data_IF_075139025640
#
_entry.id   IF_075139025640
#
_cell.length_a   1.000
_cell.length_b   1.000
_cell.length_c   1.000
_cell.angle_alpha   90.00
_cell.angle_beta   90.00
_cell.angle_gamma   90.00
#
_symmetry.space_group_name_H-M   'P 1'
#
loop_
_entity.id
_entity.type
_entity.pdbx_description
1 polymer ?
#
# COMPACT_ATOMS: atom_id res chain seq x y z
N UNK A 1 30.69 15.38 70.38
CA UNK A 1 30.96 14.15 69.42
C UNK A 1 29.98 14.54 68.07
N UNK A 2 31.24 15.25 67.29
CA UNK A 2 32.13 14.98 66.53
C UNK A 2 32.14 13.68 65.76
N UNK A 3 32.61 13.91 64.75
CA UNK A 3 33.27 15.18 63.76
C UNK A 3 32.98 14.78 62.01
N UNK A 4 32.54 16.11 61.70
CA UNK A 4 33.09 16.19 60.17
C UNK A 4 34.46 17.11 59.90
N UNK A 5 35.03 17.21 58.66
CA UNK A 5 34.40 17.57 57.42
C UNK A 5 35.30 16.90 56.23
N UNK A 6 35.69 17.50 55.34
CA UNK A 6 35.40 18.70 54.00
C UNK A 6 35.50 18.71 52.66
N UNK A 7 35.39 19.25 51.66
CA UNK A 7 34.94 20.09 51.01
C UNK A 7 34.93 20.26 49.84
N UNK A 8 34.09 21.18 48.95
CA UNK A 8 33.48 22.03 48.34
C UNK A 8 34.02 23.16 48.26
N UNK A 9 33.47 24.13 47.07
CA UNK A 9 33.63 25.54 46.45
C UNK A 9 35.00 25.44 45.18
N UNK A 10 34.86 26.57 44.14
CA UNK A 10 33.50 26.70 43.68
C UNK A 10 33.90 27.55 42.69
N UNK A 11 32.52 28.25 41.33
CA UNK A 11 33.33 29.71 40.88
C UNK A 11 33.15 30.07 39.58
N UNK A 12 31.68 30.03 39.35
CA UNK A 12 31.39 31.28 38.12
C UNK A 12 32.08 32.20 37.12
N UNK A 13 31.24 32.46 36.25
CA UNK A 13 30.93 33.63 35.36
C UNK A 13 32.21 34.18 34.60
N UNK A 14 31.19 34.77 33.32
CA UNK A 14 31.64 35.89 32.31
C UNK A 14 32.70 36.17 31.72
N UNK A 15 32.89 36.16 30.17
CA UNK A 15 32.38 37.11 29.35
C UNK A 15 33.95 38.12 29.69
N UNK A 16 34.77 37.65 28.74
CA UNK A 16 34.87 39.47 27.53
C UNK A 16 35.86 39.38 26.76
N UNK A 17 36.09 39.95 24.98
CA UNK A 17 37.00 39.92 24.63
C UNK A 17 38.40 40.73 25.03
N UNK A 18 39.64 40.69 24.04
CA UNK A 18 40.01 41.40 23.39
C UNK A 18 41.28 40.66 22.47
N UNK A 19 42.02 41.26 21.72
CA UNK A 19 42.44 41.20 21.02
C UNK A 19 43.75 41.09 20.26
N UNK A 20 44.76 40.86 19.25
CA UNK A 20 45.78 40.86 18.51
C UNK A 20 46.69 40.09 19.12
N UNK A 21 48.09 39.45 18.58
CA UNK A 21 48.16 39.87 16.87
C UNK A 21 49.17 39.25 16.48
N UNK A 22 49.60 38.45 15.02
CA UNK A 22 50.31 38.04 14.55
C UNK A 22 51.45 37.00 14.87
N UNK A 23 51.84 35.79 13.98
CA UNK A 23 53.25 35.82 12.99
C UNK A 23 53.09 35.00 12.40
N UNK A 24 53.85 35.39 11.36
CA UNK A 24 53.70 34.24 9.87
C UNK A 24 54.46 33.13 10.12
N UNK A 25 54.22 31.77 8.93
CA UNK A 25 54.64 32.01 7.64
C UNK A 25 54.20 30.68 6.94
N UNK A 26 53.85 30.83 5.47
CA UNK A 26 54.21 29.39 4.64
C UNK A 26 53.06 28.63 4.33
N UNK A 27 52.56 28.74 3.52
CA UNK A 27 51.42 28.28 2.46
C UNK A 27 51.95 26.99 2.14
N UNK A 28 50.96 25.82 2.20
CA UNK A 28 51.27 24.15 1.91
C UNK A 28 49.52 24.44 1.12
N UNK A 29 50.06 24.02 -0.66
CA UNK A 29 48.82 24.28 -1.75
C UNK A 29 49.11 22.76 -1.67
N UNK A 30 47.44 22.00 -1.64
CA UNK A 30 47.14 20.77 -1.54
C UNK A 30 45.88 20.75 -1.39
N UNK A 31 46.07 19.58 -3.18
CA UNK A 31 44.80 19.42 -3.62
C UNK A 31 44.32 18.54 -3.08
N UNK A 32 43.14 18.61 -2.10
CA UNK A 32 42.12 17.93 -1.06
C UNK A 32 41.61 17.82 -2.00
N UNK A 33 41.21 17.32 -2.95
CA UNK A 33 40.13 16.56 -3.88
C UNK A 33 39.10 15.68 -3.44
N UNK A 34 38.11 16.72 -2.25
CA UNK A 34 36.92 15.69 -1.64
C UNK A 34 36.12 14.63 -2.43
N UNK A 35 36.31 13.31 -2.18
CA UNK A 35 35.72 12.78 -3.32
C UNK A 35 34.32 12.62 -2.49
N UNK A 36 33.57 13.61 -2.72
CA UNK A 36 31.91 13.77 -2.52
C UNK A 36 30.86 13.02 -3.48
N UNK A 37 30.98 12.06 -2.46
CA UNK A 37 29.46 11.01 -2.84
C UNK A 37 28.31 11.91 -3.84
N UNK A 38 28.39 11.35 -5.01
CA UNK A 38 27.46 11.50 -6.05
C UNK A 38 26.17 11.44 -5.25
N UNK A 39 25.66 12.71 -4.66
CA UNK A 39 24.82 13.08 -4.13
C UNK A 39 23.45 13.13 -5.13
N UNK A 40 22.20 11.54 -4.84
CA UNK A 40 21.31 11.32 -6.00
C UNK A 40 20.65 13.17 -6.48
N UNK A 41 20.85 13.28 -7.43
CA UNK A 41 20.16 14.42 -8.30
C UNK A 41 19.00 14.77 -8.04
N UNK A 42 18.76 16.15 -7.36
CA UNK A 42 17.79 16.65 -7.04
C UNK A 42 16.75 16.97 -7.89
N UNK A 43 15.58 16.22 -8.40
CA UNK A 43 13.92 15.97 -8.75
C UNK A 43 14.07 17.59 -8.52
N UNK A 44 14.01 18.55 -8.95
CA UNK A 44 13.89 19.87 -8.76
C UNK A 44 11.52 20.26 -8.75
N UNK A 45 11.15 19.89 -7.73
CA UNK A 45 10.04 20.36 -7.06
C UNK A 45 10.46 20.07 -5.85
N UNK A 46 9.50 20.70 -4.93
CA UNK A 46 8.77 20.11 -3.62
C UNK A 46 7.61 19.18 -3.56
N UNK A 47 7.78 18.27 -3.36
CA UNK A 47 6.98 16.58 -3.32
C UNK A 47 5.54 17.65 -2.56
N UNK A 48 4.79 17.41 -2.69
CA UNK A 48 3.62 17.35 -1.78
C UNK A 48 3.75 16.96 -0.60
N UNK A 49 3.63 17.31 0.91
CA UNK A 49 3.35 16.29 1.71
C UNK A 49 2.83 15.02 1.96
N UNK A 50 1.61 14.96 1.25
CA UNK A 50 1.01 13.73 1.28
C UNK A 50 1.58 12.69 0.64
N UNK A 51 2.75 12.70 -0.23
CA UNK A 51 3.88 12.30 -0.99
C UNK A 51 4.98 11.80 -0.02
N UNK A 52 5.45 12.72 0.72
CA UNK A 52 6.87 12.70 1.95
C UNK A 52 7.09 11.30 2.14
N UNK A 53 6.48 10.47 2.38
CA UNK A 53 6.61 9.01 2.69
C UNK A 53 7.28 7.97 1.09
N UNK A 54 7.15 8.91 -0.08
CA UNK A 54 7.63 8.22 -1.10
C UNK A 54 9.30 7.89 -1.53
N UNK A 55 10.03 9.51 -0.50
CA UNK A 55 10.87 9.96 -0.74
C UNK A 55 11.78 8.60 -0.31
N UNK A 56 11.75 8.02 0.79
CA UNK A 56 12.84 6.95 1.05
C UNK A 56 13.13 6.11 -0.06
N UNK A 57 11.95 5.88 -0.86
CA UNK A 57 11.62 4.71 -1.68
C UNK A 57 11.58 5.57 -3.30
N UNK A 58 12.68 6.42 -3.53
CA UNK A 58 11.81 7.09 -4.72
C UNK A 58 12.95 6.22 -5.83
N UNK A 59 13.64 5.52 -5.03
CA UNK A 59 14.80 4.65 -6.28
C UNK A 59 14.10 3.62 -6.60
N UNK A 60 13.02 3.15 -6.38
CA UNK A 60 12.47 2.15 -6.97
C UNK A 60 11.47 2.75 -8.16
N UNK A 61 10.77 3.53 -8.12
CA UNK A 61 10.24 3.95 -9.50
C UNK A 61 11.07 4.44 -10.44
N UNK A 62 10.64 4.03 -11.39
CA UNK A 62 10.90 3.98 -13.00
C UNK A 62 10.59 5.68 -13.74
N UNK A 63 11.08 6.18 -12.86
CA UNK A 63 10.25 7.83 -13.09
C UNK A 63 10.64 8.69 -14.87
N UNK A 64 11.51 8.49 -15.37
CA UNK A 64 12.32 8.64 -16.16
C UNK A 64 11.78 7.78 -17.41
N UNK A 65 11.59 6.68 -16.96
CA UNK A 65 11.39 5.49 -18.25
C UNK A 65 10.26 5.57 -18.79
N UNK A 66 9.05 5.73 -17.17
CA UNK A 66 7.78 5.78 -17.65
C UNK A 66 7.12 6.73 -17.89
N UNK A 67 7.84 7.94 -17.57
CA UNK A 67 7.17 9.68 -18.32
C UNK A 67 7.59 9.57 -19.64
N UNK A 68 8.84 9.24 -20.03
CA UNK A 68 9.24 8.76 -21.60
C UNK A 68 8.46 7.82 -22.62
N UNK A 69 7.82 6.76 -21.39
CA UNK A 69 6.94 6.09 -22.47
C UNK A 69 5.54 6.45 -22.49
N UNK A 70 4.82 7.20 -21.78
CA UNK A 70 3.81 8.08 -21.14
C UNK A 70 3.71 9.13 -22.73
N UNK A 71 4.67 9.82 -22.98
CA UNK A 71 4.46 10.90 -23.55
C UNK A 71 4.69 10.04 -25.04
N UNK A 72 5.44 8.97 -25.43
CA UNK A 72 5.15 8.40 -26.64
C UNK A 72 4.22 8.19 -27.05
N UNK A 73 3.43 7.37 -25.62
CA UNK A 73 1.80 7.12 -25.86
C UNK A 73 1.22 8.01 -26.20
N UNK A 74 0.79 9.37 -25.97
CA UNK A 74 0.41 10.76 -26.16
C UNK A 74 0.71 10.99 -27.61
N UNK A 75 1.92 11.29 -27.59
CA UNK A 75 2.27 11.58 -29.30
C UNK A 75 1.79 11.10 -30.23
N UNK A 76 1.19 9.43 -29.87
CA UNK A 76 1.17 8.46 -30.71
C UNK A 76 -0.42 8.41 -31.01
N UNK A 77 -1.54 8.37 -29.97
CA UNK A 77 -2.96 8.56 -29.81
C UNK A 77 -3.07 10.19 -30.49
N UNK A 78 -2.76 10.67 -30.13
CA UNK A 78 -2.93 12.28 -30.87
C UNK A 78 -2.86 12.52 -33.04
N UNK A 79 -2.46 11.08 -33.33
CA UNK A 79 -2.76 11.12 -34.66
C UNK A 79 -4.21 9.86 -35.12
N UNK A 80 -4.87 9.06 -34.26
CA UNK A 80 -6.05 8.30 -34.56
C UNK A 80 -7.44 9.43 -33.36
N UNK A 81 -7.25 10.08 -32.87
CA UNK A 81 -8.20 10.53 -31.69
C UNK A 81 -8.35 11.97 -31.96
N UNK A 82 -9.64 12.73 -32.44
CA UNK A 82 -9.94 13.80 -32.44
C UNK A 82 -9.90 14.37 -30.37
N UNK A 83 -8.87 14.50 -29.82
CA UNK A 83 -8.88 15.43 -28.16
C UNK A 83 -9.77 16.25 -28.44
N UNK A 84 -11.05 16.16 -27.72
CA UNK A 84 -11.44 17.07 -27.36
C UNK A 84 -10.50 18.88 -26.43
N UNK A 85 -10.89 20.17 -26.50
CA UNK A 85 -10.14 21.16 -26.54
C UNK A 85 -10.08 21.13 -24.91
N UNK A 86 -8.57 20.89 -24.10
CA UNK A 86 -8.27 21.96 -23.13
C UNK A 86 -7.42 21.50 -22.35
N UNK A 87 -6.14 20.84 -22.86
CA UNK A 87 -4.61 20.74 -21.85
C UNK A 87 -3.60 21.28 -22.30
N UNK A 88 -2.91 22.17 -22.02
CA UNK A 88 -1.71 22.61 -22.50
C UNK A 88 -0.50 22.40 -23.21
N UNK A 89 -0.57 22.60 -24.64
CA UNK A 89 0.76 21.70 -25.11
C UNK A 89 2.36 22.81 -24.69
N UNK A 90 2.59 22.07 -23.24
CA UNK A 90 3.63 22.75 -22.92
C UNK A 90 5.50 22.56 -24.05
N UNK A 91 5.26 23.82 -24.19
CA UNK A 91 6.70 23.78 -25.40
C UNK A 91 7.72 24.22 -25.05
N UNK A 92 8.56 23.67 -23.76
CA UNK A 92 9.88 24.00 -23.29
C UNK A 92 10.19 22.58 -21.83
N UNK A 93 11.13 22.32 -22.01
CA UNK A 93 11.91 21.61 -20.77
C UNK A 93 11.36 20.85 -19.43
N UNK A 94 9.93 20.92 -19.63
CA UNK A 94 9.33 20.23 -18.53
C UNK A 94 9.82 19.15 -17.91
N UNK A 95 10.82 19.30 -16.88
CA UNK A 95 11.19 18.09 -15.82
C UNK A 95 10.23 17.35 -15.36
N UNK A 96 9.22 16.77 -15.92
CA UNK A 96 8.39 15.36 -15.64
C UNK A 96 8.62 14.61 -13.71
N UNK A 97 7.37 15.03 -13.30
CA UNK A 97 7.98 14.97 -11.86
C UNK A 97 7.48 13.58 -11.15
N UNK A 98 8.17 13.26 -10.12
CA UNK A 98 7.08 12.03 -9.56
C UNK A 98 5.79 12.28 -9.12
N UNK A 99 5.63 13.13 -8.56
CA UNK A 99 3.68 13.51 -8.38
C UNK A 99 3.15 13.47 -10.12
N UNK A 100 3.52 13.62 -11.59
CA UNK A 100 2.89 13.36 -12.15
C UNK A 100 2.92 12.16 -12.53
N UNK A 101 4.15 11.06 -12.31
CA UNK A 101 3.94 9.77 -12.50
C UNK A 101 2.84 9.29 -11.59
N UNK A 102 2.71 9.93 -10.02
CA UNK A 102 1.96 8.95 -9.21
C UNK A 102 0.22 9.50 -9.29
N UNK A 103 -0.24 10.91 -9.87
CA UNK A 103 -1.29 11.09 -10.02
C UNK A 103 -2.40 10.13 -11.09
N UNK A 104 -3.49 10.69 -10.58
CA UNK A 104 -4.85 9.77 -11.20
C UNK A 104 -4.52 9.90 -12.92
N UNK A 105 -4.79 8.81 -13.61
CA UNK A 105 -4.76 8.56 -14.76
C UNK A 105 -6.46 8.12 -15.62
N UNK A 106 -6.64 7.96 -16.68
CA UNK A 106 -7.59 7.33 -17.04
C UNK A 106 -7.71 6.43 -18.56
N UNK A 107 -5.77 6.46 -18.81
CA UNK A 107 -5.02 5.87 -19.67
C UNK A 107 -5.04 4.68 -19.25
N UNK A 108 -4.43 3.69 -20.11
CA UNK A 108 -3.30 2.59 -19.47
C UNK A 108 -2.28 2.84 -19.23
N UNK A 109 -1.28 2.23 -18.49
CA UNK A 109 -0.08 2.66 -17.74
C UNK A 109 0.68 2.52 -19.41
N UNK A 110 2.04 3.04 -19.87
CA UNK A 110 2.62 2.72 -20.59
C UNK A 110 3.03 1.44 -20.21
N UNK A 111 4.24 1.17 -19.17
CA UNK A 111 4.97 0.45 -18.25
C UNK A 111 4.46 0.43 -17.16
N UNK A 112 4.75 -0.41 -15.75
CA UNK A 112 4.96 -0.50 -14.98
C UNK A 112 5.50 0.83 -13.88
N UNK A 113 5.08 1.34 -12.93
CA UNK A 113 5.64 2.58 -12.11
C UNK A 113 6.60 1.90 -11.34
N UNK A 114 7.26 0.43 -10.60
CA UNK A 114 8.05 0.34 -10.35
C UNK A 114 8.82 -0.67 -11.30
N UNK A 115 10.23 -0.51 -10.73
CA UNK A 115 11.48 -0.81 -11.55
C UNK A 115 11.37 -2.23 -11.38
N UNK A 116 10.86 -3.04 -11.96
CA UNK A 116 10.77 -4.87 -12.49
C UNK A 116 11.12 -5.23 -13.47
N UNK A 117 11.14 -6.22 -14.15
CA UNK A 117 11.40 -7.22 -14.97
C UNK A 117 10.53 -7.19 -16.14
N UNK A 118 11.09 -7.20 -17.07
CA UNK A 118 10.22 -6.82 -18.41
C UNK A 118 9.02 -7.15 -18.95
N UNK A 119 9.03 -9.27 -18.00
CA UNK A 119 7.83 -10.08 -18.25
C UNK A 119 6.85 -9.62 -17.46
N UNK A 120 7.20 -8.71 -15.99
CA UNK A 120 6.38 -8.37 -14.83
C UNK A 120 5.86 -7.20 -15.39
N UNK A 121 6.66 -6.38 -16.12
CA UNK A 121 6.42 -4.88 -16.40
C UNK A 121 4.93 -4.81 -17.52
N UNK A 122 5.10 -6.18 -18.70
CA UNK A 122 3.70 -6.91 -19.49
C UNK A 122 2.96 -7.12 -18.97
N UNK A 123 2.70 -7.46 -17.40
CA UNK A 123 1.37 -8.01 -16.86
C UNK A 123 0.67 -7.09 -15.84
N UNK A 124 2.33 -6.25 -14.58
CA UNK A 124 1.76 -4.63 -14.98
C UNK A 124 0.51 -3.84 -15.57
N UNK A 125 0.87 -3.94 -16.89
CA UNK A 125 -0.02 -3.13 -17.91
C UNK A 125 -1.61 -3.26 -17.50
N UNK A 126 -1.27 -4.49 -17.68
CA UNK A 126 -2.96 -5.56 -17.65
C UNK A 126 -3.54 -5.68 -15.98
N UNK A 127 -2.73 -5.87 -14.91
CA UNK A 127 -3.30 -4.99 -13.74
C UNK A 127 -4.16 -3.64 -13.84
N UNK A 128 -3.05 -3.16 -13.92
CA UNK A 128 -3.60 -1.08 -14.61
C UNK A 128 -4.39 -1.48 -15.08
N UNK A 129 -5.36 -2.40 -16.86
CA UNK A 129 -6.56 -1.94 -16.70
C UNK A 129 -7.36 -2.78 -16.26
N UNK A 130 -7.05 -3.93 -15.40
CA UNK A 130 -8.24 -4.57 -14.05
C UNK A 130 -8.58 -3.57 -13.49
N UNK A 131 -7.39 -2.77 -12.60
CA UNK A 131 -7.98 -1.77 -12.17
C UNK A 131 -8.88 -0.40 -12.61
N UNK A 132 -8.86 0.20 -13.95
CA UNK A 132 -9.29 1.40 -14.72
C UNK A 132 -10.80 0.64 -14.59
N UNK A 133 -11.10 -0.90 -15.15
CA UNK A 133 -12.18 -1.47 -15.71
C UNK A 133 -13.02 -1.33 -13.88
N UNK A 134 -12.30 -1.97 -12.88
CA UNK A 134 -13.24 -1.90 -11.70
C UNK A 134 -13.72 -0.93 -11.45
N UNK A 135 -12.90 0.53 -11.37
CA UNK A 135 -13.12 1.38 -10.93
C UNK A 135 -13.84 1.97 -12.03
N UNK A 136 -14.12 1.66 -13.05
CA UNK A 136 -15.59 2.13 -14.27
C UNK A 136 -14.86 3.07 -14.76
N UNK A 137 -14.04 3.00 -15.38
CA UNK A 137 -13.38 4.24 -16.29
C UNK A 137 -12.89 3.96 -17.18
N UNK A 138 -13.59 4.71 -18.21
CA UNK A 138 -13.31 4.22 -19.80
C UNK A 138 -12.85 5.61 -20.50
N UNK A 139 -11.87 5.67 -20.95
CA UNK A 139 -11.38 6.77 -21.82
C UNK A 139 -12.10 7.37 -23.10
N UNK A 140 -13.48 7.03 -23.06
CA UNK A 140 -14.18 7.90 -24.11
C UNK A 140 -15.16 8.71 -23.28
N UNK A 141 -14.91 8.73 -21.77
CA UNK A 141 -15.72 9.81 -20.65
C UNK A 141 -17.11 9.21 -20.92
N UNK A 142 -17.41 8.18 -20.85
CA UNK A 142 -18.37 6.83 -20.82
C UNK A 142 -18.86 6.48 -19.60
N UNK A 143 -19.67 7.02 -18.79
CA UNK A 143 -20.08 5.84 -17.26
C UNK A 143 -20.53 4.89 -17.56
N UNK A 144 -19.28 3.66 -17.25
CA UNK A 144 -19.55 2.53 -17.15
C UNK A 144 -20.02 1.90 -16.04
N UNK A 145 -21.33 1.49 -15.36
CA UNK A 145 -21.62 0.76 -14.64
C UNK A 145 -21.71 -0.71 -14.49
N UNK A 146 -20.75 -0.83 -13.76
CA UNK A 146 -20.30 -2.11 -13.40
C UNK A 146 -21.00 -2.61 -12.12
N UNK A 147 -21.22 -4.07 -12.69
CA UNK A 147 -22.30 -5.09 -11.81
C UNK A 147 -21.25 -5.12 -10.65
N UNK A 148 -21.70 -5.96 -9.24
CA UNK A 148 -21.60 -6.58 -8.40
C UNK A 148 -20.16 -7.52 -8.51
N UNK A 149 -21.27 -8.20 -9.33
CA UNK A 149 -20.49 -9.67 -10.00
C UNK A 149 -18.70 -9.65 -10.98
N UNK A 150 -19.15 -8.45 -11.99
CA UNK A 150 -17.94 -8.02 -12.41
C UNK A 150 -17.22 -7.03 -11.76
N UNK A 151 -17.54 -6.88 -10.90
CA UNK A 151 -16.54 -5.88 -9.69
C UNK A 151 -15.72 -7.42 -9.23
N UNK A 152 -16.38 -8.82 -8.60
CA UNK A 152 -15.94 -9.38 -8.05
C UNK A 152 -15.02 -10.38 -9.15
N UNK A 153 -15.51 -10.49 -10.35
CA UNK A 153 -14.29 -11.03 -11.43
C UNK A 153 -13.36 -10.56 -11.73
N UNK A 154 -13.48 -8.96 -11.69
CA UNK A 154 -12.03 -8.20 -12.17
C UNK A 154 -10.98 -8.23 -10.29
N UNK A 155 -11.89 -8.30 -9.15
CA UNK A 155 -10.94 -8.68 -8.14
C UNK A 155 -10.20 -9.91 -8.36
N UNK A 156 -10.95 -11.00 -8.31
CA UNK A 156 -10.40 -12.26 -8.99
C UNK A 156 -8.83 -12.72 -9.77
N UNK A 157 -9.27 -11.20 -11.29
CA UNK A 157 -8.37 -11.49 -12.10
C UNK A 157 -7.35 -10.90 -11.75
N UNK A 158 -7.24 -9.72 -10.74
CA UNK A 158 -6.30 -8.88 -10.07
C UNK A 158 -5.31 -9.70 -9.60
N UNK A 159 -5.45 -10.90 -8.71
CA UNK A 159 -5.26 -11.48 -7.23
C UNK A 159 -4.78 -12.64 -8.41
N UNK A 160 -5.31 -13.04 -9.47
CA UNK A 160 -4.52 -14.34 -10.17
C UNK A 160 -3.40 -13.83 -10.80
N UNK A 161 -3.11 -12.52 -11.13
CA UNK A 161 -1.69 -11.81 -11.43
C UNK A 161 -0.52 -11.26 -10.67
N UNK A 162 -1.21 -10.94 -9.39
CA UNK A 162 -0.57 -10.47 -8.15
C UNK A 162 0.02 -11.26 -6.92
N UNK A 163 -1.30 -11.78 -6.91
CA UNK A 163 -0.72 -12.72 -5.16
C UNK A 163 0.77 -13.48 -5.02
N UNK A 164 0.93 -14.20 -6.05
CA UNK A 164 2.10 -14.89 -5.76
C UNK A 164 3.42 -14.24 -6.23
N UNK A 165 3.39 -13.38 -6.90
CA UNK A 165 4.96 -12.54 -7.01
C UNK A 165 4.68 -11.08 -6.36
N UNK A 166 5.56 -11.39 -5.20
CA UNK A 166 5.98 -9.69 -4.10
C UNK A 166 5.80 -8.91 -5.21
N UNK A 167 6.98 -8.52 -6.34
CA UNK A 167 6.94 -7.55 -7.53
C UNK A 167 5.76 -7.09 -7.95
N UNK A 168 4.53 -7.75 -7.85
CA UNK A 168 3.39 -7.55 -8.94
C UNK A 168 2.53 -7.12 -7.85
N UNK A 169 3.03 -7.57 -6.39
CA UNK A 169 1.76 -6.47 -5.37
C UNK A 169 2.21 -5.86 -4.96
N UNK A 170 3.25 -5.40 -4.68
CA UNK A 170 4.62 -3.69 -4.70
C UNK A 170 3.75 -2.83 -6.07
N UNK A 171 3.76 -3.28 -7.05
CA UNK A 171 3.13 -2.79 -8.21
C UNK A 171 1.57 -2.64 -8.15
N UNK A 172 0.97 -3.58 -7.76
CA UNK A 172 -0.72 -3.46 -7.51
C UNK A 172 -0.82 -2.15 -6.20
N UNK A 173 -0.74 -2.40 -5.46
CA UNK A 173 -0.32 -0.94 -3.99
C UNK A 173 0.00 -0.05 -4.59
N UNK A 174 1.00 0.33 -5.81
CA UNK A 174 1.69 1.29 -6.32
C UNK A 174 0.60 2.07 -7.08
N UNK A 175 -0.01 1.32 -8.25
CA UNK A 175 -0.93 1.22 -9.03
C UNK A 175 -2.23 2.16 -8.48
N UNK A 176 -2.67 1.35 -7.17
CA UNK A 176 -4.04 2.06 -6.52
C UNK A 176 -3.62 3.35 -5.99
N UNK A 177 -2.67 3.39 -4.97
CA UNK A 177 -2.70 4.58 -4.51
C UNK A 177 -2.13 5.73 -5.41
N UNK A 178 -1.68 5.29 -6.68
CA UNK A 178 -1.88 6.13 -7.82
C UNK A 178 -3.45 6.58 -8.32
N UNK A 179 -4.45 5.70 -8.30
CA UNK A 179 -4.98 5.78 -8.77
C UNK A 179 -6.54 6.95 -7.55
N UNK A 180 -5.40 6.91 -6.52
CA UNK A 180 -6.24 7.60 -5.11
C UNK A 180 -5.90 8.86 -5.00
N UNK A 181 -4.53 9.12 -5.18
CA UNK A 181 -4.23 10.98 -5.63
C UNK A 181 -4.73 11.16 -6.73
N UNK A 182 -5.22 12.65 -5.93
CA UNK A 182 -5.27 13.32 -7.37
C UNK A 182 -6.71 13.27 -8.30
N UNK A 183 -7.35 11.79 -7.81
CA UNK A 183 -8.53 11.81 -8.43
C UNK A 183 -9.79 12.53 -8.75
N UNK A 184 -9.68 13.09 -9.62
CA UNK A 184 -10.59 14.25 -9.12
C UNK A 184 -12.57 13.88 -9.82
N UNK A 185 -13.07 12.17 -9.58
CA UNK A 185 -14.03 11.75 -9.83
C UNK A 185 -14.77 11.06 -8.31
N UNK A 186 -15.17 11.56 -7.78
CA UNK A 186 -15.71 10.73 -6.03
C UNK A 186 -16.19 9.52 -6.44
N UNK A 187 -16.77 8.94 -7.24
CA UNK A 187 -17.28 7.67 -7.76
C UNK A 187 -15.74 6.59 -7.83
N UNK A 188 -15.32 6.75 -8.68
CA UNK A 188 -13.62 6.33 -9.45
C UNK A 188 -12.77 6.88 -7.82
N UNK A 189 -12.85 7.44 -6.71
CA UNK A 189 -12.12 7.55 -5.72
C UNK A 189 -12.36 6.98 -5.00
N UNK A 190 -13.79 6.26 -4.50
CA UNK A 190 -14.27 5.76 -3.71
C UNK A 190 -13.57 3.84 -4.13
N UNK A 191 -14.21 3.76 -5.14
CA UNK A 191 -13.69 2.32 -5.85
C UNK A 191 -12.15 2.15 -5.32
N UNK A 192 -11.43 3.14 -5.77
CA UNK A 192 -9.88 2.72 -5.59
C UNK A 192 -9.75 2.78 -4.43
N UNK A 193 -10.65 3.15 -3.05
CA UNK A 193 -9.82 2.95 -1.69
C UNK A 193 -11.11 1.86 -1.32
N UNK A 194 -11.53 1.30 -2.03
CA UNK A 194 -12.48 0.25 -1.78
C UNK A 194 -11.42 -1.63 -2.31
N UNK A 195 -11.29 -1.11 -3.82
CA UNK A 195 -10.14 -1.70 -4.38
C UNK A 195 -8.86 -2.05 -3.48
N UNK A 196 -8.10 -0.56 -2.53
CA UNK A 196 -7.17 -1.23 -1.71
C UNK A 196 -7.40 -1.22 -0.66
N UNK A 197 -8.73 -1.52 0.09
CA UNK A 197 -8.67 -1.80 0.97
C UNK A 197 -8.84 -3.43 1.14
N UNK A 198 -9.58 -4.13 -0.36
CA UNK A 198 -9.82 -5.60 -0.80
C UNK A 198 -8.28 -5.78 -0.36
N UNK A 199 -7.56 -5.22 -1.35
CA UNK A 199 -5.97 -5.81 -0.99
C UNK A 199 -5.51 -5.91 0.02
N UNK A 200 -5.25 -5.02 1.03
CA UNK A 200 -4.69 -4.94 2.16
C UNK A 200 -5.45 -6.04 3.49
N UNK A 201 -6.63 -6.37 2.72
CA UNK A 201 -7.44 -7.21 3.97
C UNK A 201 -6.80 -8.77 3.55
N UNK A 202 -5.87 -9.22 2.64
CA UNK A 202 -5.24 -10.51 1.93
C UNK A 202 -4.23 -10.42 1.78
N UNK A 203 -3.14 -10.04 1.79
CA UNK A 203 -2.17 -9.12 1.16
C UNK A 203 -1.25 -8.33 1.32
N UNK A 204 -0.13 -8.24 1.83
CA UNK A 204 0.55 -6.82 2.48
C UNK A 204 1.51 -6.82 1.25
N UNK A 205 2.05 -5.59 0.75
CA UNK A 205 3.50 -5.39 -0.33
C UNK A 205 4.69 -5.82 0.86
N UNK A 206 5.71 -5.56 0.18
CA UNK A 206 6.82 -5.91 0.77
C UNK A 206 6.76 -4.59 2.42
N UNK A 207 7.61 -4.50 3.15
CA UNK A 207 7.93 -3.83 4.02
C UNK A 207 8.56 -2.29 3.78
N UNK A 208 9.22 -2.27 2.80
CA UNK A 208 9.38 -0.75 2.40
C UNK A 208 8.17 -0.04 1.52
N UNK A 209 7.55 -0.52 0.81
CA UNK A 209 5.92 -0.30 0.06
C UNK A 209 5.28 -0.23 1.38
N UNK A 210 5.37 -1.18 2.09
CA UNK A 210 4.42 -1.58 3.39
C UNK A 210 4.81 0.09 4.46
N UNK A 211 5.23 0.45 4.29
CA UNK A 211 5.99 1.79 5.32
C UNK A 211 5.36 2.77 5.10
N UNK A 212 5.16 3.15 3.56
CA UNK A 212 5.00 4.13 2.81
C UNK A 212 3.22 4.45 3.11
N UNK A 213 3.05 3.23 2.09
CA UNK A 213 1.33 2.87 2.55
C UNK A 213 0.78 3.60 4.18
N UNK A 214 1.50 2.78 4.96
CA UNK A 214 0.72 2.87 6.47
C UNK A 214 0.61 4.35 7.07
N UNK A 215 1.84 5.00 6.07
CA UNK A 215 1.99 6.55 6.69
C UNK A 215 0.69 7.19 5.23
N UNK A 216 0.47 6.52 4.35
CA UNK A 216 -0.89 7.46 3.63
C UNK A 216 -1.81 7.08 3.90
N UNK A 217 -2.50 5.97 4.38
CA UNK A 217 -3.37 5.57 4.73
C UNK A 217 -3.98 6.27 6.09
N UNK A 218 -2.75 6.40 7.06
CA UNK A 218 -2.88 6.81 8.41
C UNK A 218 -3.26 8.91 8.27
N UNK A 219 -2.70 9.31 7.00
CA UNK A 219 -2.82 10.59 6.55
C UNK A 219 -4.19 10.60 6.09
N UNK A 220 -4.71 9.67 5.16
CA UNK A 220 -6.01 9.66 4.58
C UNK A 220 -6.93 9.80 5.76
N UNK A 221 -6.76 8.43 6.33
CA UNK A 221 -7.72 8.86 8.05
C UNK A 221 -7.90 9.45 8.28
N UNK A 222 -7.10 10.22 9.36
CA UNK A 222 -7.19 11.57 9.99
C UNK A 222 -6.99 13.03 9.60
N UNK A 223 -7.06 12.87 8.15
CA UNK A 223 -6.96 14.23 7.65
C UNK A 223 -8.37 15.05 7.50
N UNK A 224 -8.48 16.24 7.95
CA UNK A 224 -9.91 16.42 8.17
C UNK A 224 -10.18 17.04 6.76
N UNK A 225 -9.46 17.40 5.38
CA UNK A 225 -9.98 17.25 4.24
C UNK A 225 -10.38 16.16 3.04
N UNK A 226 -10.27 14.99 4.07
CA UNK A 226 -10.67 14.06 3.48
C UNK A 226 -11.80 13.86 3.40
N UNK A 227 -12.42 13.05 2.43
CA UNK A 227 -14.27 12.70 2.11
C UNK A 227 -14.65 11.47 2.93
N UNK A 228 -15.64 11.82 4.07
CA UNK A 228 -16.28 10.70 5.05
C UNK A 228 -16.16 9.49 4.97
N UNK A 229 -16.70 8.89 3.72
CA UNK A 229 -16.37 7.52 3.46
C UNK A 229 -14.89 7.17 2.79
N UNK A 230 -14.30 7.85 2.34
CA UNK A 230 -12.67 8.26 1.99
C UNK A 230 -12.11 7.63 3.49
N UNK A 231 -12.55 8.49 4.33
CA UNK A 231 -12.06 8.12 5.82
C UNK A 231 -12.32 6.81 6.44
N UNK A 232 -13.59 6.38 6.32
CA UNK A 232 -13.50 4.63 6.88
C UNK A 232 -12.91 3.79 6.43
N UNK A 233 -13.05 3.66 4.80
CA UNK A 233 -12.20 3.06 3.97
C UNK A 233 -10.70 2.87 4.08
N UNK A 234 -10.30 4.02 4.63
CA UNK A 234 -8.45 4.10 4.75
C UNK A 234 -8.10 3.75 6.42
N UNK A 235 -9.47 3.63 7.56
CA UNK A 235 -9.17 3.29 8.69
C UNK A 235 -9.16 1.99 8.53
N UNK A 236 -10.19 1.16 7.55
CA UNK A 236 -10.21 -0.22 7.67
C UNK A 236 -9.21 -1.19 7.04
N UNK A 237 -8.88 -0.07 5.90
CA UNK A 237 -7.39 -0.56 5.04
C UNK A 237 -6.15 -0.69 5.69
N UNK A 238 -6.26 0.81 6.80
CA UNK A 238 -4.78 0.80 7.94
C UNK A 238 -5.43 -0.30 8.80
N UNK A 239 -6.03 -0.68 9.18
CA UNK A 239 -6.51 -1.67 10.22
C UNK A 239 -5.73 -3.48 9.62
N UNK A 240 -6.81 -3.54 8.37
CA UNK A 240 -6.01 -5.02 7.50
C UNK A 240 -4.58 -5.03 7.32
N UNK A 241 -4.28 -3.72 7.02
CA UNK A 241 -2.61 -3.85 6.41
C UNK A 241 -1.63 -4.57 7.60
N UNK A 242 -2.35 -3.52 9.35
CA UNK A 242 -1.49 -4.28 10.54
C UNK A 242 -1.87 -5.54 10.91
N UNK A 243 -3.17 -6.13 10.42
CA UNK A 243 -3.19 -7.88 10.40
C UNK A 243 -2.23 -8.37 9.58
N UNK A 244 -2.22 -8.16 8.28
CA UNK A 244 -1.88 -9.27 7.34
C UNK A 244 -0.43 -8.51 6.95
N UNK A 245 0.17 -7.52 7.84
CA UNK A 245 1.74 -7.41 7.96
C UNK A 245 2.68 -8.61 9.24
N UNK A 246 1.24 -8.95 9.54
CA UNK A 246 1.63 -10.17 10.81
C UNK A 246 1.17 -11.18 10.59
N UNK A 247 0.38 -11.79 9.73
CA UNK A 247 0.02 -12.81 9.40
C UNK A 247 0.75 -13.30 7.43
N UNK A 248 1.05 -12.25 7.22
CA UNK A 248 1.86 -12.87 5.71
C UNK A 248 0.31 -12.55 5.01
N UNK A 249 0.79 -13.01 3.43
CA UNK A 249 0.51 -13.57 2.51
C UNK A 249 -0.89 -14.43 2.68
N UNK A 250 -2.13 -14.55 2.17
CA UNK A 250 -2.82 -15.54 1.94
C UNK A 250 -2.37 -16.52 0.97
N UNK A 251 -2.78 -17.52 0.79
CA UNK A 251 -2.00 -18.29 -0.34
C UNK A 251 -3.02 -18.35 -1.28
N UNK A 252 -4.46 -18.41 -1.41
CA UNK A 252 -5.15 -18.41 -2.49
C UNK A 252 -5.89 -16.86 -2.56
N UNK A 253 -6.71 -17.07 -3.35
CA UNK A 253 -7.84 -15.66 -3.39
C UNK A 253 -8.59 -15.93 -2.65
N UNK A 254 -8.84 -14.14 -2.31
CA UNK A 254 -10.55 -14.47 -1.51
C UNK A 254 -11.38 -14.88 -2.04
N UNK A 255 -12.65 -15.49 -1.11
CA UNK A 255 -13.65 -16.00 -2.10
C UNK A 255 -15.03 -14.88 -2.56
N UNK A 256 -15.98 -15.21 -3.65
CA UNK A 256 -16.62 -14.16 -4.04
C UNK A 256 -17.24 -13.72 -2.65
N UNK A 257 -17.63 -14.27 -1.47
CA UNK A 257 -18.47 -14.23 -0.19
C UNK A 257 -17.68 -13.29 0.14
N UNK A 258 -16.31 -13.43 0.75
CA UNK A 258 -15.28 -12.53 1.63
C UNK A 258 -15.34 -10.69 0.22
N UNK A 259 -15.69 -11.68 -0.40
CA UNK A 259 -15.08 -9.66 -1.63
C UNK A 259 -16.52 -9.26 -1.65
N UNK A 260 -17.71 -9.70 -1.62
CA UNK A 260 -19.13 -9.07 -1.05
C UNK A 260 -19.24 -8.94 0.33
N UNK A 261 -18.99 -9.52 0.85
CA UNK A 261 -19.36 -9.29 2.57
C UNK A 261 -18.51 -7.63 2.68
N UNK A 262 -17.51 -7.67 2.52
CA UNK A 262 -16.08 -6.71 2.88
C UNK A 262 -16.80 -5.35 1.88
N UNK A 263 -17.09 -5.27 0.82
CA UNK A 263 -17.88 -4.34 0.14
C UNK A 263 -19.25 -3.78 0.09
N UNK A 264 -20.15 -4.80 1.21
CA UNK A 264 -21.61 -4.45 1.37
C UNK A 264 -21.76 -4.48 2.95
N UNK A 265 -20.08 -3.77 3.66
CA UNK A 265 -20.62 -4.28 4.97
C UNK A 265 -21.06 -5.12 6.06
N UNK A 266 -20.95 -6.36 4.92
CA UNK A 266 -22.19 -7.57 5.85
C UNK A 266 -21.06 -8.59 6.85
N UNK A 267 -21.29 -8.82 7.67
CA UNK A 267 -20.79 -10.02 8.28
C UNK A 267 -20.97 -11.20 7.42
N UNK A 268 -20.10 -12.14 7.90
CA UNK A 268 -19.82 -13.62 7.46
C UNK A 268 -19.72 -14.33 8.73
N UNK A 269 -20.36 -15.00 8.84
CA UNK A 269 -20.44 -16.25 9.89
C UNK A 269 -20.47 -18.21 9.36
N UNK A 270 -19.87 -18.73 10.20
CA UNK A 270 -19.55 -19.73 9.82
C UNK A 270 -19.44 -20.60 10.94
N UNK A 271 -20.05 -21.90 10.99
CA UNK A 271 -19.91 -23.24 11.67
C UNK A 271 -18.57 -24.19 12.15
N UNK A 272 -18.34 -23.85 13.63
CA UNK A 272 -17.49 -24.42 13.64
C UNK A 272 -17.62 -25.56 14.78
N UNK A 273 -17.39 -27.42 14.62
CA UNK A 273 -17.82 -28.02 14.81
C UNK A 273 -17.06 -28.53 15.83
N UNK A 274 -17.17 -28.85 17.44
CA UNK A 274 -16.10 -29.89 18.36
C UNK A 274 -15.85 -31.14 18.12
N UNK A 275 -15.39 -31.52 19.24
CA UNK A 275 -14.83 -33.23 19.47
C UNK A 275 -15.89 -33.70 19.75
N UNK A 276 -16.84 -33.56 20.98
CA UNK A 276 -17.79 -33.00 21.56
C UNK A 276 -19.13 -32.84 20.65
N UNK A 277 -19.36 -32.99 19.54
CA UNK A 277 -20.19 -32.88 19.00
C UNK A 277 -21.32 -31.64 18.78
N UNK A 278 -20.84 -30.70 19.99
CA UNK A 278 -21.19 -29.42 20.50
C UNK A 278 -20.16 -28.44 19.03
N UNK A 279 -21.22 -27.28 19.07
CA UNK A 279 -20.67 -26.13 17.94
C UNK A 279 -21.16 -24.79 18.11
N UNK A 280 -20.18 -23.73 17.18
CA UNK A 280 -20.27 -22.17 17.47
C UNK A 280 -20.16 -21.73 16.33
N UNK A 281 -20.89 -20.71 16.28
CA UNK A 281 -21.31 -19.94 15.16
C UNK A 281 -19.94 -18.35 15.14
N UNK A 282 -19.10 -18.74 14.58
CA UNK A 282 -18.27 -17.42 14.42
C UNK A 282 -18.37 -16.40 13.55
N UNK A 283 -18.39 -15.20 13.94
CA UNK A 283 -18.26 -14.38 12.81
C UNK A 283 -16.57 -14.36 12.20
N UNK A 284 -16.61 -13.97 11.04
CA UNK A 284 -14.92 -13.71 10.59
C UNK A 284 -14.93 -12.89 9.31
N UNK A 285 -13.95 -12.19 8.99
CA UNK A 285 -13.89 -11.66 7.66
C UNK A 285 -12.44 -11.80 6.96
N UNK A 286 -12.21 -11.05 6.27
CA UNK A 286 -10.51 -11.61 5.44
C UNK A 286 -9.40 -11.68 6.06
N UNK A 287 -9.07 -11.12 6.98
CA UNK A 287 -8.34 -10.70 8.06
C UNK A 287 -7.69 -11.91 9.22
N UNK A 288 -9.14 -12.52 9.44
CA UNK A 288 -9.13 -13.07 10.84
C UNK A 288 -8.64 -14.70 10.44
N UNK A 289 -7.63 -14.99 11.03
CA UNK A 289 -6.80 -15.69 11.06
C UNK A 289 -7.08 -17.27 12.18
N UNK A 290 -6.95 -18.53 11.69
CA UNK A 290 -7.68 -19.77 12.23
C UNK A 290 -6.93 -19.54 14.19
N UNK A 291 -6.03 -18.90 14.16
CA UNK A 291 -5.49 -18.37 15.76
C UNK A 291 -6.31 -17.66 16.25
N UNK A 292 -7.31 -16.43 15.39
CA UNK A 292 -8.03 -15.45 16.29
C UNK A 292 -9.60 -16.22 15.58
N UNK A 293 -9.50 -17.21 15.42
CA UNK A 293 -11.21 -17.71 15.73
C UNK A 293 -11.17 -18.84 16.67
N UNK A 294 -10.20 -19.64 17.17
CA UNK A 294 -9.78 -20.63 18.06
C UNK A 294 -9.91 -19.89 19.27
N UNK A 295 -9.50 -18.69 19.70
CA UNK A 295 -9.50 -18.33 21.37
C UNK A 295 -10.64 -17.84 21.56
N UNK A 296 -11.59 -17.11 20.79
CA UNK A 296 -12.78 -16.78 21.93
C UNK A 296 -13.60 -17.99 22.59
N UNK A 297 -13.50 -19.27 21.83
CA UNK A 297 -13.93 -20.96 22.27
C UNK A 297 -13.36 -21.11 23.63
N UNK A 298 -11.38 -20.44 23.73
CA UNK A 298 -11.16 -20.87 25.19
C UNK A 298 -11.90 -19.61 26.30
N UNK A 299 -12.49 -19.02 25.86
CA UNK A 299 -12.82 -17.78 27.14
C UNK A 299 -13.55 -17.61 27.50
N UNK A 300 -14.96 -18.50 26.95
CA UNK A 300 -16.50 -19.14 27.19
C UNK A 300 -16.34 -20.63 28.20
N UNK A 301 -15.62 -21.65 26.90
CA UNK A 301 -15.90 -22.73 27.71
C UNK A 301 -14.32 -23.04 29.43
N UNK A 302 -13.52 -22.22 28.77
CA UNK A 302 -12.52 -21.86 30.03
C UNK A 302 -12.84 -21.96 31.15
N UNK A 303 -14.06 -21.46 31.85
CA UNK A 303 -15.07 -21.78 32.96
C UNK A 303 -15.15 -22.69 33.68
N UNK A 304 -15.20 -24.34 32.69
CA UNK A 304 -15.84 -25.37 33.06
C UNK A 304 -15.40 -26.35 33.22
N UNK A 305 -14.09 -26.78 32.27
CA UNK A 305 -13.32 -28.03 32.61
C UNK A 305 -11.77 -28.45 32.82
N UNK A 306 -11.60 -28.75 33.72
CA UNK A 306 -10.16 -28.91 34.44
C UNK A 306 -9.73 -30.21 33.26
N UNK A 307 -8.93 -29.85 32.60
CA UNK A 307 -8.20 -31.03 31.71
C UNK A 307 -7.03 -30.20 30.76
N UNK A 308 -6.24 -30.58 30.92
CA UNK A 308 -5.12 -30.20 29.91
C UNK A 308 -4.93 -31.06 28.34
N UNK A 309 -6.34 -30.86 27.74
CA UNK A 309 -6.42 -31.99 26.25
C UNK A 309 -5.83 -30.92 25.36
N UNK A 310 -4.44 -31.38 24.87
CA UNK A 310 -3.72 -30.97 23.60
C UNK A 310 -4.60 -31.49 22.18
N UNK A 311 -5.27 -30.17 22.09
CA UNK A 311 -6.22 -30.28 20.85
C UNK A 311 -5.75 -30.41 19.52
N UNK A 312 -6.01 -31.74 18.98
CA UNK A 312 -5.38 -31.73 17.89
C UNK A 312 -6.14 -31.08 16.43
N UNK A 313 -6.86 -29.83 16.90
CA UNK A 313 -7.78 -28.78 15.98
C UNK A 313 -7.62 -29.55 14.09
N UNK A 314 -8.82 -30.13 13.51
CA UNK A 314 -8.01 -30.94 12.07
C UNK A 314 -9.14 -29.62 11.19
N UNK A 315 -7.84 -28.63 11.32
CA UNK A 315 -8.00 -27.35 10.83
C UNK A 315 -8.09 -27.48 9.11
N UNK A 316 -7.95 -28.36 8.74
CA UNK A 316 -8.02 -28.98 7.38
C UNK A 316 -9.75 -28.47 6.74
N UNK A 317 -10.26 -28.65 7.67
CA UNK A 317 -12.12 -28.50 7.07
C UNK A 317 -11.69 -26.78 7.21
N UNK A 318 -11.41 -26.09 7.86
CA UNK A 318 -11.37 -24.23 8.38
C UNK A 318 -10.67 -23.74 6.75
N UNK A 319 -9.57 -24.18 6.35
CA UNK A 319 -8.74 -24.14 5.17
C UNK A 319 -9.49 -24.48 3.82
N UNK A 320 -9.55 -25.49 4.00
CA UNK A 320 -9.91 -26.65 2.58
C UNK A 320 -11.31 -26.37 1.71
N UNK A 321 -11.98 -26.07 2.50
CA UNK A 321 -13.81 -25.71 2.43
C UNK A 321 -13.61 -24.77 1.05
N UNK A 322 -13.18 -23.45 1.10
CA UNK A 322 -13.44 -22.82 -0.48
C UNK A 322 -12.35 -23.29 -1.56
N UNK A 323 -10.96 -23.47 -1.27
CA UNK A 323 -9.77 -24.42 -2.21
C UNK A 323 -9.60 -25.52 -2.82
N UNK A 324 -11.17 -26.89 -2.55
CA UNK A 324 -10.51 -27.67 -3.36
C UNK A 324 -11.64 -28.47 -3.66
N UNK A 325 -13.03 -28.00 -3.11
CA UNK A 325 -14.60 -29.75 -2.84
C UNK A 325 -14.82 -29.25 -4.46
N UNK A 326 -14.46 -29.44 -5.63
CA UNK A 326 -14.58 -29.92 -6.54
C UNK A 326 -14.25 -30.65 -7.59
N UNK A 327 -13.22 -31.80 -7.05
CA UNK A 327 -12.77 -32.73 -7.42
C UNK A 327 -12.42 -34.16 -6.09
N UNK A 328 -12.94 -35.25 -6.19
CA UNK A 328 -13.01 -36.05 -5.54
C UNK A 328 -14.94 -36.22 -5.49
N UNK A 329 -16.23 -36.48 -5.81
CA UNK A 329 -17.16 -37.02 -5.34
C UNK A 329 -17.37 -37.95 -7.25
N UNK A 330 -16.33 -38.82 -7.15
CA UNK A 330 -16.85 -39.81 -8.18
C UNK A 330 -15.81 -40.92 -7.81
N UNK A 331 -16.02 -41.90 -7.07
CA UNK A 331 -15.06 -43.06 -6.76
C UNK A 331 -15.96 -44.52 -5.90
#
# INVERSE_FOLDING_TARGET
>A
MDQSPMFSSNGNLTLLQSSASSVADDGYDSDGAFFVPPTPSRLSSSLPPELAGVIPFIDRYQVETFLRAMQKQINSAGKRGFFSKKSVVSTANEKFTLEDMLSFQKEPIPTSLLKINSDLASRSVKIFQLILKYLGVDPSDKVILVSMDDRIELVAKIYKQSLKRSELRDELFAQILKQTHKNPDRSCLIKAWELMYICASSMPPNKDIGAYLSEYLHNAAHSARTDSEVKVLAINTLNSLKLTLKAGSRLTAPAREEIESLLTGKKLTTIVFFLDETFEEITYDMTTTVGDAVQPGLSEAGKGFGGGGMLNVDLKRVVEVEAGLLEVAGG
#
